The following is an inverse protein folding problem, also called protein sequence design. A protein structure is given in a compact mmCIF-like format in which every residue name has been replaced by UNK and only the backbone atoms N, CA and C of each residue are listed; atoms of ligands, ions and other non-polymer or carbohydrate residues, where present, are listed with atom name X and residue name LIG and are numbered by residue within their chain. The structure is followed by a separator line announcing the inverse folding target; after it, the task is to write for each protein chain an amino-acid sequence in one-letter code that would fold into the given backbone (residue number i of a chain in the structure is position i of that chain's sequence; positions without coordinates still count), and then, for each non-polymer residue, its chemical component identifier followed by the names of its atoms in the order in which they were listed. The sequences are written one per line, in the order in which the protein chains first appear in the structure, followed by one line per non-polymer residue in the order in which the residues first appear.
data_IF_952549363893
#
_entry.id   IF_952549363893
#
_cell.length_a   1.000
_cell.length_b   1.000
_cell.length_c   1.000
_cell.angle_alpha   90.00
_cell.angle_beta   90.00
_cell.angle_gamma   90.00
#
_symmetry.space_group_name_H-M   'P 1'
#
loop_
_entity.id
_entity.type
_entity.pdbx_description
1 polymer ?
#
# COMPACT_ATOMS: atom_id res chain seq x y z
N UNK A 1 10.14 19.04 -4.49
CA UNK A 1 9.68 18.71 -2.77
C UNK A 1 10.11 17.26 -2.79
N UNK A 2 10.12 16.90 -1.28
CA UNK A 2 10.70 15.68 -1.07
C UNK A 2 9.33 14.74 -1.29
N UNK A 3 9.51 13.46 -1.64
CA UNK A 3 8.66 12.50 -2.04
C UNK A 3 7.93 11.96 -0.34
N UNK A 4 7.03 11.47 -0.19
CA UNK A 4 6.21 11.02 0.25
C UNK A 4 5.70 9.91 0.27
N UNK A 5 5.94 8.09 0.88
CA UNK A 5 4.92 7.28 0.43
C UNK A 5 3.66 6.95 1.33
N UNK A 6 3.36 6.63 1.45
CA UNK A 6 1.42 6.32 1.91
C UNK A 6 1.49 5.06 1.50
N UNK A 7 1.35 4.25 2.74
CA UNK A 7 1.30 2.56 2.45
C UNK A 7 0.10 1.98 3.05
N UNK A 8 -0.72 1.38 2.41
CA UNK A 8 -1.67 0.83 2.55
C UNK A 8 -0.95 -0.76 4.38
N UNK A 9 -2.16 -1.27 4.81
CA UNK A 9 -1.80 -1.96 5.82
C UNK A 9 -2.55 -3.65 4.84
N UNK A 10 -3.82 -3.55 5.07
CA UNK A 10 -4.44 -4.90 5.10
C UNK A 10 -4.53 -5.55 3.44
N UNK A 11 -4.14 -6.28 3.68
CA UNK A 11 -3.63 -6.72 1.45
C UNK A 11 -2.25 -6.46 1.31
N UNK A 12 -2.01 -5.15 1.83
CA UNK A 12 -0.33 -4.74 0.94
C UNK A 12 0.05 -5.07 1.76
N UNK A 13 0.59 -4.12 3.20
CA UNK A 13 1.36 -4.28 4.37
C UNK A 13 1.60 -6.16 5.14
N UNK A 14 0.24 -6.24 5.22
CA UNK A 14 0.03 -7.33 5.83
C UNK A 14 -1.38 -8.21 4.78
N UNK A 15 -0.33 -9.69 5.19
CA UNK A 15 -1.34 -10.66 3.94
C UNK A 15 -2.98 -10.30 4.27
N UNK A 16 -3.87 -10.37 3.27
CA UNK A 16 -5.53 -10.48 3.39
C UNK A 16 -5.19 -11.79 3.78
N UNK A 17 -5.81 -11.93 4.78
CA UNK A 17 -6.95 -13.48 5.25
C UNK A 17 -8.39 -13.68 4.42
N UNK A 18 -8.71 -14.66 4.05
CA UNK A 18 -9.78 -15.03 3.15
C UNK A 18 -10.79 -15.27 4.78
N UNK A 19 -11.70 -14.41 4.70
CA UNK A 19 -13.32 -14.75 6.17
C UNK A 19 -14.26 -15.42 5.02
N UNK A 20 -14.99 -16.10 5.72
CA UNK A 20 -16.12 -16.73 5.48
C UNK A 20 -17.54 -15.91 5.35
N UNK A 21 -16.89 -14.98 6.58
CA UNK A 21 -18.12 -13.68 7.08
C UNK A 21 -17.63 -12.47 7.17
N UNK A 22 -18.17 -11.22 7.27
CA UNK A 22 -17.56 -10.25 7.87
C UNK A 22 -17.35 -10.18 9.04
N UNK A 23 -18.24 -10.84 9.96
CA UNK A 23 -18.04 -10.92 11.49
C UNK A 23 -16.74 -11.32 11.76
N UNK A 24 -16.24 -11.87 10.95
CA UNK A 24 -14.81 -12.15 11.73
C UNK A 24 -13.76 -11.19 11.60
N UNK A 25 -13.98 -9.72 10.32
CA UNK A 25 -13.35 -8.53 10.97
C UNK A 25 -13.41 -7.86 12.52
N UNK A 26 -14.31 -8.66 12.89
CA UNK A 26 -14.52 -8.05 14.21
C UNK A 26 -14.03 -9.06 15.74
N UNK A 27 -13.66 -9.52 15.36
CA UNK A 27 -13.18 -11.13 16.00
C UNK A 27 -11.63 -10.23 16.97
N UNK A 28 -11.32 -10.61 17.95
CA UNK A 28 -10.39 -10.16 18.94
C UNK A 28 -9.43 -11.00 17.96
N UNK A 29 -8.31 -10.51 17.83
CA UNK A 29 -6.70 -11.32 17.51
C UNK A 29 -6.82 -11.41 15.63
N UNK A 30 -7.89 -10.30 14.60
CA UNK A 30 -7.59 -10.62 13.46
C UNK A 30 -6.85 -9.97 13.17
N UNK A 31 -6.15 -8.87 13.16
CA UNK A 31 -5.54 -7.64 12.50
C UNK A 31 -4.17 -8.39 13.45
N UNK A 32 -3.83 -8.48 14.87
CA UNK A 32 -2.77 -8.55 15.22
C UNK A 32 -2.17 -9.64 14.89
N UNK A 33 -3.03 -11.14 14.17
CA UNK A 33 -2.73 -12.07 13.68
C UNK A 33 -2.02 -12.07 12.23
N UNK A 34 -2.39 -11.24 11.54
CA UNK A 34 -2.14 -11.10 9.80
C UNK A 34 -0.80 -11.29 9.44
N UNK A 35 -0.33 -12.08 9.04
CA UNK A 35 1.21 -12.10 8.19
C UNK A 35 1.58 -10.87 7.46
N UNK A 36 3.16 -10.78 7.72
CA UNK A 36 3.74 -9.73 7.02
C UNK A 36 3.66 -9.96 5.47
N UNK A 37 3.58 -9.49 4.13
CA UNK A 37 3.56 -9.49 3.45
C UNK A 37 5.54 -8.90 3.29
N UNK A 38 6.26 -10.44 3.24
CA UNK A 38 7.61 -9.93 3.88
C UNK A 38 8.65 -9.39 2.93
N UNK A 39 8.49 -8.92 1.75
CA UNK A 39 9.62 -8.60 0.88
C UNK A 39 8.90 -7.04 0.41
N UNK A 40 7.77 -6.88 0.54
CA UNK A 40 7.41 -5.50 0.74
C UNK A 40 7.73 -4.79 2.57
N UNK A 41 7.25 -5.79 3.63
CA UNK A 41 7.69 -5.04 4.47
C UNK A 41 9.21 -4.53 4.68
N UNK A 42 10.34 -6.01 4.35
CA UNK A 42 11.44 -5.34 4.36
C UNK A 42 12.21 -4.19 3.42
N UNK A 43 11.50 -3.57 2.18
CA UNK A 43 12.05 -2.84 1.29
C UNK A 43 11.58 -1.73 1.88
N UNK A 44 10.07 -1.48 2.53
CA UNK A 44 9.95 -0.39 3.83
C UNK A 44 10.49 -0.14 4.67
N UNK A 45 11.25 -1.21 5.69
CA UNK A 45 12.32 -1.40 6.33
C UNK A 45 13.63 -0.26 5.90
N UNK A 46 13.77 -0.39 4.78
CA UNK A 46 14.90 -0.12 4.26
C UNK A 46 14.74 1.43 3.46
N UNK A 47 13.98 1.76 2.94
CA UNK A 47 13.20 3.51 2.92
C UNK A 47 13.22 3.98 3.87
N UNK A 48 12.72 3.46 5.29
CA UNK A 48 12.68 4.39 6.58
C UNK A 48 14.57 4.32 6.80
N UNK A 49 15.18 3.41 6.92
CA UNK A 49 16.88 3.41 7.54
C UNK A 49 16.92 4.47 6.13
N UNK A 50 17.23 4.92 4.80
CA UNK A 50 17.39 5.22 3.66
C UNK A 50 16.81 7.01 4.05
N UNK A 51 15.50 7.52 5.40
CA UNK A 51 15.55 8.60 5.61
C UNK A 51 14.31 9.20 4.64
N UNK A 52 13.52 7.89 3.75
CA UNK A 52 12.75 8.22 2.91
C UNK A 52 11.04 8.40 3.98
N UNK A 53 10.37 9.41 3.07
CA UNK A 53 9.09 10.16 4.12
C UNK A 53 7.99 9.12 4.01
N UNK A 54 8.19 7.68 5.06
CA UNK A 54 7.15 7.16 4.83
C UNK A 54 5.81 6.66 6.18
N UNK A 55 4.77 7.22 5.16
CA UNK A 55 3.14 6.77 6.32
C UNK A 55 3.13 5.86 6.16
N UNK A 56 2.14 4.97 6.67
CA UNK A 56 1.41 4.33 7.13
C UNK A 56 -0.39 4.76 6.79
N UNK A 57 -1.20 4.59 6.08
CA UNK A 57 -2.01 5.09 5.61
C UNK A 57 -3.78 3.86 5.42
N UNK A 58 -4.02 3.36 6.48
CA UNK A 58 -4.74 1.97 6.31
C UNK A 58 -6.44 2.25 6.76
N UNK A 59 -7.47 2.05 6.53
CA UNK A 59 -8.69 1.58 6.87
C UNK A 59 -8.62 0.87 7.65
N UNK A 60 -10.18 1.57 8.94
CA UNK A 60 -10.01 0.89 10.05
C UNK A 60 -11.83 0.73 9.60
N UNK A 61 -12.26 -0.70 10.66
CA UNK A 61 -13.64 -0.12 10.81
C UNK A 61 -13.91 0.11 12.29
N UNK A 62 -14.78 1.37 12.14
CA UNK A 62 -14.23 2.39 13.46
C UNK A 62 -15.49 2.09 14.60
N UNK A 63 -16.48 1.28 14.48
CA UNK A 63 -17.54 0.48 15.04
C UNK A 63 -16.80 -1.20 15.79
N UNK A 64 -15.75 -1.24 15.76
CA UNK A 64 -14.69 -2.81 16.25
C UNK A 64 -13.90 -1.72 17.40
N UNK A 65 -14.32 -2.71 18.50
CA UNK A 65 -13.47 -2.64 19.86
C UNK A 65 -12.04 -2.71 19.60
N UNK A 66 -11.60 -3.71 18.66
CA UNK A 66 -10.14 -4.12 18.74
C UNK A 66 -9.45 -3.61 17.02
N UNK A 67 -10.26 -3.40 16.04
CA UNK A 67 -9.09 -3.25 14.64
C UNK A 67 -8.11 -2.17 14.72
N UNK A 68 -8.46 -0.98 15.24
CA UNK A 68 -7.57 0.68 15.32
C UNK A 68 -6.42 -0.50 16.73
N UNK A 69 -6.88 -0.89 17.27
CA UNK A 69 -5.67 -1.42 18.70
C UNK A 69 -5.12 -2.49 18.07
N UNK A 70 -5.57 -3.23 17.20
CA UNK A 70 -4.72 -4.58 16.80
C UNK A 70 -3.82 -4.30 15.59
N UNK A 71 -4.16 -3.25 14.56
CA UNK A 71 -3.43 -2.63 13.59
C UNK A 71 -2.30 -1.66 14.38
N UNK A 72 -2.55 -1.35 15.57
CA UNK A 72 -1.58 -0.60 15.90
C UNK A 72 -0.48 -1.51 16.91
N UNK A 73 -0.85 -2.61 17.35
CA UNK A 73 0.31 -3.67 18.09
C UNK A 73 0.89 -4.57 16.89
N UNK A 74 0.56 -4.63 15.44
CA UNK A 74 0.66 -5.29 14.27
C UNK A 74 1.88 -4.76 14.08
N UNK A 75 1.84 -3.40 13.47
CA UNK A 75 2.78 -2.30 13.61
C UNK A 75 4.11 -1.91 14.44
N UNK A 76 3.59 -2.22 15.70
CA UNK A 76 4.79 -2.42 16.37
C UNK A 76 5.68 -3.14 16.70
N UNK A 77 5.05 -4.42 16.43
CA UNK A 77 5.82 -5.78 16.20
C UNK A 77 6.41 -6.07 15.34
N UNK A 78 5.60 -5.36 13.97
CA UNK A 78 6.98 -6.10 12.77
C UNK A 78 7.11 -4.89 12.05
N UNK A 79 7.18 -2.99 12.54
CA UNK A 79 7.69 -1.77 11.43
C UNK A 79 7.68 -1.08 12.79
N UNK A 80 8.35 -1.92 14.01
CA UNK A 80 9.02 -0.71 15.33
C UNK A 80 9.53 0.23 14.98
N UNK A 81 10.22 0.72 13.59
CA UNK A 81 11.29 2.02 13.30
C UNK A 81 10.04 2.90 12.99
N UNK A 82 8.83 2.88 12.50
CA UNK A 82 8.07 4.00 11.64
C UNK A 82 7.17 4.09 13.53
N UNK A 83 7.14 5.94 13.63
CA UNK A 83 6.72 6.69 14.72
C UNK A 83 5.08 6.33 14.69
N UNK A 84 4.64 6.58 15.70
CA UNK A 84 2.90 6.45 15.69
C UNK A 84 3.03 7.65 15.00
N UNK A 85 3.36 8.46 14.80
CA UNK A 85 2.91 9.57 14.01
C UNK A 85 2.67 10.09 12.61
N UNK A 86 3.41 9.29 12.31
CA UNK A 86 3.20 8.47 10.87
C UNK A 86 2.32 7.51 10.61
N UNK A 87 1.66 6.89 11.38
CA UNK A 87 0.90 6.28 10.85
C UNK A 87 -0.36 6.66 11.25
N UNK A 88 -1.42 7.06 10.10
CA UNK A 88 -2.78 7.75 9.72
C UNK A 88 -4.28 6.13 9.44
N UNK A 89 -4.90 6.37 10.46
CA UNK A 89 -6.37 5.68 10.25
C UNK A 89 -7.35 6.05 10.05
N UNK A 90 -8.06 5.58 8.96
CA UNK A 90 -9.41 6.31 8.29
C UNK A 90 -10.08 5.29 8.59
N UNK A 91 -11.40 6.09 8.86
CA UNK A 91 -12.83 5.55 9.10
C UNK A 91 -12.83 4.37 7.70
N UNK A 92 -13.39 3.07 7.75
CA UNK A 92 -13.66 2.36 6.46
C UNK A 92 -14.65 2.78 5.83
N UNK A 93 -14.92 3.10 4.49
CA UNK A 93 -15.58 4.23 3.77
C UNK A 93 -15.73 5.07 3.44
N UNK A 94 -14.60 6.32 4.66
CA UNK A 94 -14.07 7.18 4.13
C UNK A 94 -12.89 7.17 3.08
N UNK A 95 -13.03 8.62 2.58
CA UNK A 95 -11.92 8.52 1.23
C UNK A 95 -10.12 8.86 2.50
N UNK A 96 -9.49 8.52 1.98
CA UNK A 96 -7.75 8.24 2.30
C UNK A 96 -7.53 9.72 2.91
N UNK A 97 -7.52 10.80 1.35
CA UNK A 97 -6.74 11.56 1.36
C UNK A 97 -7.39 12.93 2.39
N UNK A 98 -8.45 12.78 2.74
CA UNK A 98 -9.16 13.85 3.48
C UNK A 98 -8.30 13.70 4.78
N UNK A 99 -8.01 12.82 5.75
CA UNK A 99 -7.53 12.72 6.72
C UNK A 99 -5.22 13.00 6.86
N UNK A 100 -5.18 13.60 5.60
CA UNK A 100 -3.55 14.27 5.00
C UNK A 100 -3.66 15.53 5.99
N UNK A 101 -2.29 15.65 6.50
CA UNK A 101 -2.18 17.23 7.10
C UNK A 101 -2.44 18.24 6.04
N UNK A 102 -1.85 17.86 5.33
CA UNK A 102 -1.33 18.63 3.67
C UNK A 102 -2.13 18.13 2.11
N UNK A 103 -2.27 19.39 1.41
CA UNK A 103 -3.33 19.10 0.20
C UNK A 103 -1.74 17.40 -0.43
N UNK A 104 -2.20 16.63 -1.49
CA UNK A 104 -1.76 15.56 -1.99
C UNK A 104 -0.98 16.35 -3.23
N UNK A 105 -0.08 16.29 -3.71
CA UNK A 105 0.73 16.34 -4.88
C UNK A 105 1.18 15.51 -5.72
N UNK A 106 1.94 15.18 -6.93
CA UNK A 106 2.59 14.22 -7.65
C UNK A 106 3.97 13.78 -6.81
N UNK A 107 4.52 14.42 -6.05
CA UNK A 107 5.19 13.81 -5.06
C UNK A 107 4.48 12.70 -4.07
N UNK A 108 3.56 12.33 -3.87
CA UNK A 108 2.74 11.81 -2.96
C UNK A 108 2.01 10.64 -3.41
N UNK A 109 2.81 9.25 -2.68
CA UNK A 109 2.92 8.22 -3.75
C UNK A 109 1.89 6.86 -2.21
N UNK A 110 0.90 6.70 -2.99
CA UNK A 110 0.05 5.53 -2.45
C UNK A 110 0.06 3.89 -2.81
N UNK A 111 0.58 3.55 -2.26
CA UNK A 111 0.93 2.02 -2.65
C UNK A 111 -0.55 1.25 -1.38
N UNK A 112 -1.06 1.01 -2.41
CA UNK A 112 -2.33 0.47 -2.12
C UNK A 112 -2.97 -0.61 -2.78
N UNK A 113 -3.45 -2.16 -2.33
CA UNK A 113 -4.33 -3.18 -3.03
C UNK A 113 -5.71 -2.95 -3.74
N UNK A 114 -6.48 -1.46 -2.98
CA UNK A 114 -7.65 -1.60 -3.01
C UNK A 114 -7.80 -0.44 -4.68
N UNK A 115 -8.00 -0.87 -5.64
CA UNK A 115 -8.24 -0.03 -6.91
C UNK A 115 -8.71 1.47 -6.63
N UNK A 116 -10.12 1.24 -5.49
CA UNK A 116 -11.09 3.03 -5.24
C UNK A 116 -10.18 3.78 -4.84
N UNK A 117 -9.26 3.42 -3.81
CA UNK A 117 -8.39 4.22 -3.04
C UNK A 117 -7.27 4.42 -3.76
N UNK A 118 -6.93 4.26 -4.74
CA UNK A 118 -6.07 4.73 -5.82
C UNK A 118 -6.58 5.30 -7.01
N UNK A 119 -7.60 5.19 -7.49
CA UNK A 119 -8.45 6.03 -8.30
C UNK A 119 -8.82 7.32 -7.50
N UNK A 120 -9.05 7.47 -6.28
CA UNK A 120 -9.67 8.33 -5.52
C UNK A 120 -7.98 9.23 -5.42
N UNK A 121 -6.97 8.13 -5.08
CA UNK A 121 -5.87 9.62 -4.59
C UNK A 121 -5.49 10.15 -6.14
N UNK A 122 -5.28 9.02 -7.11
CA UNK A 122 -4.99 9.75 -8.43
C UNK A 122 -5.61 11.35 -8.88
N UNK A 123 -7.09 10.98 -8.93
CA UNK A 123 -8.00 12.21 -9.00
C UNK A 123 -8.19 13.23 -8.03
N UNK A 124 -7.24 13.30 -7.18
CA UNK A 124 -6.54 14.51 -6.08
C UNK A 124 -5.47 15.01 -7.06
N UNK A 125 -4.81 14.25 -7.60
CA UNK A 125 -3.25 14.66 -8.05
C UNK A 125 -2.16 13.99 -7.44
N UNK A 126 -2.13 12.89 -6.96
CA UNK A 126 -0.81 12.08 -6.43
C UNK A 126 -0.78 11.06 -7.14
N UNK A 127 0.52 10.29 -7.30
CA UNK A 127 1.06 9.09 -7.94
C UNK A 127 0.86 7.63 -7.27
N UNK A 128 0.18 7.01 -8.08
CA UNK A 128 -0.44 5.72 -7.08
C UNK A 128 0.33 4.92 -7.99
N UNK A 129 0.76 3.25 -6.90
CA UNK A 129 1.27 2.11 -6.89
C UNK A 129 0.33 0.66 -6.77
N UNK A 130 0.16 0.15 -7.79
CA UNK A 130 -1.14 -1.05 -7.40
C UNK A 130 -0.75 -1.81 -6.99
N UNK A 131 -0.30 -2.85 -6.29
CA UNK A 131 -0.15 -3.44 -5.25
C UNK A 131 -0.65 -4.89 -5.45
N UNK A 132 -0.36 -5.76 -6.04
CA UNK A 132 -0.37 -7.12 -6.65
C UNK A 132 -0.18 -8.24 -5.47
N UNK A 133 -1.58 -8.54 -4.85
CA UNK A 133 -1.19 -9.44 -3.36
C UNK A 133 -1.29 -11.09 -4.24
N UNK A 134 -1.98 -11.00 -4.96
CA UNK A 134 -2.17 -12.98 -6.10
C UNK A 134 -4.00 -12.76 -5.59
N UNK A 135 -4.55 -11.93 -5.03
CA UNK A 135 -6.21 -12.30 -4.19
C UNK A 135 -6.57 -10.95 -5.62
N UNK A 136 -6.28 -9.91 -5.49
CA UNK A 136 -7.13 -8.34 -6.08
C UNK A 136 -7.00 -8.38 -7.39
N UNK A 137 -6.29 -9.28 -7.82
CA UNK A 137 -6.46 -8.59 -9.73
C UNK A 137 -7.65 -9.08 -10.87
N UNK A 138 -8.37 -10.29 -10.00
CA UNK A 138 -9.45 -11.01 -10.67
C UNK A 138 -10.14 -10.48 -11.82
N UNK A 139 -10.23 -9.38 -11.54
CA UNK A 139 -11.11 -8.37 -12.80
C UNK A 139 -10.76 -7.30 -13.07
N UNK A 140 -9.97 -7.41 -14.46
CA UNK A 140 -9.52 -6.24 -15.33
C UNK A 140 -7.93 -5.92 -15.29
N UNK A 141 -7.30 -5.88 -16.09
CA UNK A 141 -5.96 -5.00 -16.07
C UNK A 141 -5.83 -3.73 -15.51
N UNK A 142 -4.61 -4.02 -14.61
CA UNK A 142 -4.36 -2.46 -14.11
C UNK A 142 -3.09 -1.90 -14.63
N UNK A 143 -3.45 -0.78 -15.51
CA UNK A 143 -2.59 -0.29 -16.26
C UNK A 143 -2.18 1.11 -15.50
N UNK A 144 -1.00 1.29 -15.37
CA UNK A 144 -0.30 1.97 -14.44
C UNK A 144 1.24 1.57 -13.08
N UNK A 145 1.77 1.67 -12.72
CA UNK A 145 2.73 1.28 -11.56
C UNK A 145 1.89 0.24 -10.62
N UNK A 146 3.04 -0.73 -10.51
CA UNK A 146 2.80 -1.85 -10.01
C UNK A 146 3.99 -2.17 -8.96
N UNK A 147 3.44 -3.04 -8.06
CA UNK A 147 4.86 -3.89 -7.36
C UNK A 147 3.28 -5.11 -7.03
N UNK A 148 4.77 -6.04 -6.76
CA UNK A 148 4.31 -7.53 -6.89
C UNK A 148 4.84 -8.36 -5.41
N UNK A 149 4.20 -8.72 -4.31
CA UNK A 149 5.25 -9.84 -3.62
C UNK A 149 5.75 -10.85 -3.46
N UNK A 150 7.26 -10.57 -4.22
CA UNK A 150 8.00 -11.21 -4.96
C UNK A 150 9.55 -10.50 -5.01
N UNK A 151 10.55 -12.05 -4.80
CA UNK A 151 11.75 -11.40 -4.69
C UNK A 151 12.16 -10.23 -5.58
N UNK A 152 11.69 -9.48 -6.47
CA UNK A 152 12.12 -8.35 -7.19
C UNK A 152 11.59 -7.35 -6.90
N UNK A 153 10.70 -6.55 -5.65
CA UNK A 153 9.73 -5.84 -5.50
C UNK A 153 10.89 -4.77 -5.15
N UNK A 154 12.01 -5.20 -4.73
CA UNK A 154 13.56 -3.67 -4.36
C UNK A 154 13.83 -3.66 -5.69
N UNK A 155 14.00 -4.52 -6.57
CA UNK A 155 14.36 -3.74 -7.71
C UNK A 155 13.08 -2.51 -8.25
N UNK A 156 12.28 -3.56 -8.52
CA UNK A 156 10.88 -2.81 -8.84
C UNK A 156 10.84 -1.39 -8.47
N UNK A 157 11.18 -1.23 -7.29
CA UNK A 157 10.73 -0.37 -6.26
C UNK A 157 11.78 1.23 -6.71
N UNK A 158 12.74 0.48 -6.73
CA UNK A 158 14.50 1.49 -6.84
C UNK A 158 13.66 1.88 -8.77
N UNK A 159 13.15 1.49 -9.39
CA UNK A 159 13.39 1.33 -10.88
C UNK A 159 12.03 2.73 -10.63
N UNK A 160 11.04 2.60 -9.78
CA UNK A 160 9.80 3.59 -9.73
C UNK A 160 10.66 4.75 -9.27
N UNK A 161 11.37 4.96 -8.79
CA UNK A 161 12.08 5.75 -7.52
C UNK A 161 13.05 6.78 -8.90
N UNK A 162 13.82 5.86 -9.21
CA UNK A 162 14.61 6.46 -10.49
C UNK A 162 13.90 7.43 -11.87
N UNK A 163 12.64 6.86 -12.35
CA UNK A 163 12.19 6.91 -13.17
C UNK A 163 10.74 7.83 -12.85
N UNK A 164 10.49 7.89 -11.72
CA UNK A 164 9.44 8.78 -11.39
C UNK A 164 9.52 9.79 -10.57
N UNK A 165 10.48 10.30 -10.45
CA UNK A 165 11.37 11.38 -9.98
C UNK A 165 11.74 12.44 -10.94
N UNK A 166 12.02 12.12 -12.20
CA UNK A 166 12.80 13.20 -13.01
C UNK A 166 11.45 13.97 -13.83
N UNK A 167 10.33 13.53 -14.22
CA UNK A 167 9.64 14.36 -14.56
C UNK A 167 7.99 13.81 -14.10
N UNK A 168 6.96 14.89 -13.83
CA UNK A 168 5.46 14.60 -13.93
C UNK A 168 5.12 13.53 -14.83
N UNK A 169 4.73 12.36 -14.72
CA UNK A 169 4.73 11.54 -16.07
C UNK A 169 3.25 11.84 -16.11
N UNK A 170 3.07 12.84 -17.41
CA UNK A 170 1.91 12.72 -18.05
C UNK A 170 2.38 11.95 -19.75
N UNK A 171 1.72 10.77 -19.34
CA UNK A 171 1.52 9.42 -20.17
C UNK A 171 3.07 8.56 -20.10
N UNK A 172 3.20 7.52 -19.69
CA UNK A 172 4.50 6.66 -20.20
C UNK A 172 3.34 6.03 -20.81
N UNK A 173 3.58 5.64 -21.79
CA UNK A 173 2.71 4.54 -22.58
C UNK A 173 3.76 2.81 -22.01
N UNK A 174 3.66 2.14 -20.93
CA UNK A 174 4.29 1.42 -20.09
C UNK A 174 4.83 0.26 -21.81
N UNK A 175 5.49 0.07 -22.09
CA UNK A 175 6.16 -1.22 -22.66
C UNK A 175 5.48 -2.48 -21.52
N UNK A 176 4.68 -3.24 -21.89
CA UNK A 176 4.60 -4.45 -21.28
C UNK A 176 5.51 -5.69 -21.19
N UNK A 177 6.11 -5.03 -19.68
CA UNK A 177 7.07 -6.58 -18.83
C UNK A 177 6.21 -7.80 -19.06
N UNK A 178 5.31 -7.72 -19.63
CA UNK A 178 4.56 -9.01 -19.33
C UNK A 178 5.23 -10.18 -20.78
N UNK A 179 5.77 -9.67 -21.60
CA UNK A 179 6.03 -10.64 -22.89
C UNK A 179 6.04 -12.06 -22.36
N UNK A 180 6.85 -12.57 -21.34
CA UNK A 180 7.33 -13.38 -20.61
C UNK A 180 6.60 -14.42 -20.05
N UNK A 181 5.11 -14.30 -20.19
CA UNK A 181 4.67 -14.88 -19.14
C UNK A 181 3.39 -15.61 -19.72
N UNK A 182 3.05 -15.45 -21.09
CA UNK A 182 2.56 -16.45 -21.83
C UNK A 182 3.40 -18.06 -22.75
N UNK A 183 3.64 -18.81 -21.70
CA UNK A 183 3.80 -20.09 -22.10
C UNK A 183 3.77 -21.13 -21.03
N UNK A 184 2.88 -21.88 -20.67
CA UNK A 184 2.41 -23.09 -20.31
C UNK A 184 1.12 -23.72 -19.61
N UNK A 185 0.36 -23.55 -20.73
CA UNK A 185 -0.89 -24.41 -19.75
C UNK A 185 -0.41 -25.66 -19.62
#
# INVERSE_FOLDING_TARGET
MKPRFFIDMDGTLAEWRDIKSNSELYQKGYYESLKPNNYLLEEVKNLIKEGKDIYILSSFLSDSDYALKEKNIWLNKYLPELPVQKRIFVPYGDVKYKYLPSKITSFDYLIDDHTKNLLDWKEEGGTVIKFLNGINHIKGVWQGLLLREDENISKNFNWILDNCFKEPVNSFEFQNLDEDLEMEI
#
